data_IF_277676076790
#
_entry.id   IF_277676076790
#
_cell.length_a   1.000
_cell.length_b   1.000
_cell.length_c   1.000
_cell.angle_alpha   90.00
_cell.angle_beta   90.00
_cell.angle_gamma   90.00
#
_symmetry.space_group_name_H-M   'P 1'
#
loop_
_entity.id
_entity.type
_entity.pdbx_description
1 polymer ?
#
# COMPACT_ATOMS: atom_id res chain seq x y z
N UNK A 1 41.91 -87.45 25.41
CA UNK A 1 42.25 -86.51 26.89
C UNK A 1 42.37 -85.15 26.59
N UNK A 2 42.25 -83.98 26.18
CA UNK A 2 40.89 -83.00 26.34
C UNK A 2 40.90 -82.10 25.86
N UNK A 3 39.41 -81.36 25.71
CA UNK A 3 38.65 -80.00 25.59
C UNK A 3 39.68 -79.05 24.19
N UNK A 4 38.79 -78.59 23.14
CA UNK A 4 38.43 -77.42 22.68
C UNK A 4 37.99 -76.27 23.98
N UNK A 5 37.98 -75.10 23.98
CA UNK A 5 38.00 -74.31 22.86
C UNK A 5 38.66 -72.74 22.55
N UNK A 6 38.29 -72.04 21.18
CA UNK A 6 38.43 -70.90 21.56
C UNK A 6 38.31 -70.04 19.59
N UNK A 7 37.06 -70.54 19.46
CA UNK A 7 36.77 -69.92 18.46
C UNK A 7 35.18 -69.66 18.43
N UNK A 8 34.77 -68.71 19.42
CA UNK A 8 33.28 -68.42 19.57
C UNK A 8 32.74 -67.23 20.07
N UNK A 9 33.86 -66.29 19.63
CA UNK A 9 33.50 -64.81 20.44
C UNK A 9 33.19 -63.63 19.28
N UNK A 10 33.60 -63.88 17.67
CA UNK A 10 33.42 -63.18 17.06
C UNK A 10 32.09 -63.13 16.03
N UNK A 11 30.84 -63.94 16.55
CA UNK A 11 29.98 -63.79 15.84
C UNK A 11 28.53 -63.75 16.36
N UNK A 12 28.79 -62.95 17.54
CA UNK A 12 27.62 -62.83 18.63
C UNK A 12 27.44 -60.99 18.68
N UNK A 13 28.46 -60.00 17.95
CA UNK A 13 28.69 -58.86 18.29
C UNK A 13 28.35 -58.29 16.75
N UNK A 14 28.12 -58.82 15.28
CA UNK A 14 27.53 -58.90 14.58
C UNK A 14 26.33 -58.48 14.41
N UNK A 15 25.60 -59.54 15.26
CA UNK A 15 23.59 -59.43 14.78
C UNK A 15 23.68 -57.90 15.73
N UNK A 16 24.40 -58.00 17.03
CA UNK A 16 24.34 -56.67 17.76
C UNK A 16 24.08 -55.38 17.17
N UNK A 17 25.10 -55.40 16.62
CA UNK A 17 25.90 -54.10 15.75
C UNK A 17 24.81 -53.81 14.41
N UNK A 18 24.20 -55.15 13.69
CA UNK A 18 23.38 -54.69 12.83
C UNK A 18 21.70 -54.36 13.25
N UNK A 19 21.19 -55.00 14.74
CA UNK A 19 20.06 -54.54 15.38
C UNK A 19 20.20 -52.83 15.57
N UNK A 20 21.31 -52.61 16.47
CA UNK A 20 21.73 -51.15 16.38
C UNK A 20 21.46 -50.18 15.04
N UNK A 21 22.22 -50.68 14.26
CA UNK A 21 22.16 -49.78 13.10
C UNK A 21 20.62 -49.45 12.65
N UNK A 22 19.79 -50.92 12.40
CA UNK A 22 18.75 -50.71 11.78
C UNK A 22 17.82 -50.05 13.11
N UNK A 23 17.76 -50.00 14.48
CA UNK A 23 17.28 -49.46 15.25
C UNK A 23 17.56 -47.90 15.35
N UNK A 24 18.62 -47.06 15.03
CA UNK A 24 19.12 -46.09 14.96
C UNK A 24 18.40 -45.97 13.50
N UNK A 25 18.56 -46.32 12.36
CA UNK A 25 17.72 -46.62 11.14
C UNK A 25 16.59 -45.64 11.14
N UNK A 26 15.68 -47.04 12.31
CA UNK A 26 13.96 -46.76 12.42
C UNK A 26 13.92 -45.44 13.45
N UNK A 27 14.56 -45.41 13.76
CA UNK A 27 14.51 -44.26 14.78
C UNK A 27 14.63 -42.78 14.22
N UNK A 28 15.89 -42.70 13.61
CA UNK A 28 15.77 -41.60 12.39
C UNK A 28 14.85 -41.51 11.44
N UNK A 29 14.06 -42.27 10.73
CA UNK A 29 13.29 -42.28 9.96
C UNK A 29 12.04 -41.94 10.88
N UNK A 30 11.60 -42.52 11.86
CA UNK A 30 10.83 -41.96 12.94
C UNK A 30 10.69 -40.51 13.31
N UNK A 31 12.26 -40.13 13.67
CA UNK A 31 11.78 -38.60 13.96
C UNK A 31 12.03 -37.89 12.67
N UNK A 32 12.73 -38.22 11.58
CA UNK A 32 12.18 -37.24 9.85
C UNK A 32 10.72 -37.02 9.70
N UNK A 33 9.97 -38.47 9.76
CA UNK A 33 8.71 -39.09 9.55
C UNK A 33 7.58 -37.75 10.52
N UNK A 34 8.37 -37.79 11.86
CA UNK A 34 7.50 -37.09 13.00
C UNK A 34 7.74 -35.45 12.39
N UNK A 35 9.04 -35.31 12.24
CA UNK A 35 9.01 -33.89 11.56
C UNK A 35 8.36 -33.34 10.20
N UNK A 36 8.25 -34.16 9.53
CA UNK A 36 7.83 -34.01 8.20
C UNK A 36 6.30 -33.60 8.75
N UNK A 37 5.22 -35.00 9.17
CA UNK A 37 4.28 -34.53 10.29
C UNK A 37 3.53 -33.28 10.62
N UNK A 38 4.54 -32.44 11.92
CA UNK A 38 4.63 -31.44 12.61
C UNK A 38 4.79 -30.54 11.47
N UNK A 39 6.04 -30.43 10.35
CA UNK A 39 6.07 -29.21 9.71
C UNK A 39 4.78 -29.65 8.75
N UNK A 40 3.70 -30.54 8.32
CA UNK A 40 2.90 -31.04 7.92
C UNK A 40 1.57 -30.94 8.10
N UNK A 41 1.35 -30.28 9.44
CA UNK A 41 0.29 -29.86 10.42
C UNK A 41 0.27 -28.48 9.79
N UNK A 42 -1.17 -28.14 9.71
CA UNK A 42 -1.76 -26.85 9.36
C UNK A 42 -0.64 -26.01 10.39
N UNK A 43 -0.49 -24.59 10.35
CA UNK A 43 0.10 -24.06 11.09
C UNK A 43 -1.05 -23.85 12.29
N UNK A 44 -0.76 -24.35 13.86
CA UNK A 44 -1.15 -24.04 14.37
C UNK A 44 -1.36 -22.47 14.85
N UNK A 45 -2.94 -22.11 15.32
CA UNK A 45 -3.31 -20.85 14.91
C UNK A 45 -2.26 -18.99 15.52
N UNK A 46 -1.08 -19.14 14.95
CA UNK A 46 -0.53 -18.64 15.44
C UNK A 46 -1.21 -16.98 14.71
N UNK A 47 -1.78 -15.98 15.73
CA UNK A 47 -2.35 -15.26 15.20
C UNK A 47 -1.97 -14.36 14.03
N UNK A 48 -3.48 -14.57 13.07
CA UNK A 48 -3.25 -14.16 11.66
C UNK A 48 -2.98 -12.58 12.48
N UNK A 49 -2.66 -12.06 11.96
CA UNK A 49 -2.16 -10.77 12.33
C UNK A 49 -3.33 -9.80 11.30
N UNK A 50 -4.21 -8.94 11.68
CA UNK A 50 -5.46 -8.75 11.25
C UNK A 50 -4.88 -7.21 10.06
N UNK A 51 -5.84 -7.53 9.21
CA UNK A 51 -5.40 -6.30 7.80
C UNK A 51 -5.66 -5.14 8.93
N UNK A 52 -6.11 -4.59 9.94
CA UNK A 52 -6.02 -3.68 10.93
C UNK A 52 -4.15 -3.26 11.51
N UNK A 53 -3.72 -4.25 12.14
CA UNK A 53 -2.96 -4.35 12.57
C UNK A 53 -1.60 -4.45 11.20
N UNK A 54 -1.50 -4.98 10.11
CA UNK A 54 -0.97 -4.81 9.32
C UNK A 54 -0.94 -3.51 8.71
N UNK A 55 -1.51 -2.65 8.57
CA UNK A 55 -2.09 -1.36 8.25
C UNK A 55 -1.44 -0.83 8.98
N UNK A 56 -1.27 -0.78 10.58
CA UNK A 56 -0.94 -0.19 11.20
C UNK A 56 0.67 -0.16 11.52
N UNK A 57 1.20 -0.89 11.34
CA UNK A 57 2.86 -1.43 11.29
C UNK A 57 3.27 -0.88 9.79
N UNK A 58 2.66 -0.89 8.81
CA UNK A 58 2.55 0.05 7.52
C UNK A 58 2.60 1.25 7.78
N UNK A 59 1.83 1.67 8.40
CA UNK A 59 1.72 3.25 8.31
C UNK A 59 2.83 3.76 9.78
N UNK A 60 3.60 3.10 10.64
CA UNK A 60 4.47 3.19 11.34
C UNK A 60 5.84 2.92 10.96
N UNK A 61 5.93 1.87 9.94
CA UNK A 61 6.70 1.97 9.06
C UNK A 61 7.06 3.51 8.07
N UNK A 62 6.23 4.11 6.99
CA UNK A 62 5.78 5.13 6.76
C UNK A 62 6.09 6.66 7.58
N UNK A 63 5.93 6.27 8.82
CA UNK A 63 5.92 8.06 10.05
C UNK A 63 7.53 7.40 10.33
N UNK A 64 8.37 6.65 10.04
CA UNK A 64 9.71 6.70 10.22
C UNK A 64 10.92 6.74 8.90
N UNK A 65 10.02 6.47 7.83
CA UNK A 65 11.09 7.09 6.60
C UNK A 65 11.63 8.43 6.93
N UNK A 66 11.31 9.60 7.50
CA UNK A 66 11.73 10.70 6.97
C UNK A 66 12.24 10.77 8.35
N UNK A 67 12.47 10.29 9.29
CA UNK A 67 13.78 10.08 10.71
C UNK A 67 15.59 9.14 9.68
N UNK A 68 14.63 8.20 9.06
CA UNK A 68 15.32 7.29 8.50
C UNK A 68 16.01 7.77 7.27
N UNK A 69 15.88 8.66 6.34
CA UNK A 69 16.08 9.08 5.25
C UNK A 69 16.20 10.37 4.82
N UNK A 70 15.55 11.27 6.04
CA UNK A 70 15.52 13.02 5.89
C UNK A 70 14.78 13.19 5.11
N UNK A 71 14.41 14.73 4.88
CA UNK A 71 13.52 14.98 4.20
C UNK A 71 14.26 15.23 2.25
N UNK A 72 14.36 14.03 2.23
CA UNK A 72 14.70 14.41 0.81
C UNK A 72 14.42 14.71 -0.68
N UNK A 73 13.15 15.13 -0.46
CA UNK A 73 12.46 15.80 -1.28
C UNK A 73 12.90 17.20 -1.67
N UNK A 74 13.20 17.89 -0.76
CA UNK A 74 14.53 19.22 -0.59
C UNK A 74 15.60 18.93 -1.31
N UNK A 75 15.76 17.43 -1.80
CA UNK A 75 17.52 17.61 -2.67
C UNK A 75 16.90 17.29 -4.27
N UNK A 76 15.76 17.83 -4.97
CA UNK A 76 15.16 17.32 -5.53
C UNK A 76 15.09 16.12 -6.56
N UNK A 77 14.54 15.06 -5.45
CA UNK A 77 14.83 13.95 -5.21
C UNK A 77 13.53 12.56 -6.38
N UNK A 78 13.38 11.15 -5.94
CA UNK A 78 13.06 10.27 -6.54
C UNK A 78 11.10 10.69 -5.86
N UNK A 79 10.09 10.31 -6.91
CA UNK A 79 8.71 10.10 -6.15
C UNK A 79 8.35 8.01 -5.70
N UNK A 80 7.44 8.65 -5.29
CA UNK A 80 7.35 6.90 -4.60
C UNK A 80 6.77 5.71 -6.07
N UNK A 81 6.76 6.58 -7.07
CA UNK A 81 6.08 5.40 -8.28
C UNK A 81 7.10 5.31 -9.23
N UNK A 82 8.67 5.34 -9.21
CA UNK A 82 9.59 5.37 -10.31
C UNK A 82 9.73 6.85 -10.67
N UNK A 83 9.05 7.54 -10.89
CA UNK A 83 9.49 8.97 -11.20
C UNK A 83 10.08 10.23 -10.51
N UNK A 84 11.06 10.67 -10.70
CA UNK A 84 11.62 11.78 -10.16
C UNK A 84 10.17 12.94 -10.06
N UNK A 85 10.83 13.96 -9.00
CA UNK A 85 9.88 15.28 -8.70
C UNK A 85 9.78 16.39 -9.86
N UNK A 86 11.22 16.08 -10.64
CA UNK A 86 11.27 16.97 -12.00
C UNK A 86 10.36 16.47 -13.42
N UNK A 87 9.78 15.15 -12.95
CA UNK A 87 9.15 14.44 -13.88
C UNK A 87 7.58 15.11 -14.07
N UNK A 88 7.15 15.88 -12.31
CA UNK A 88 5.75 15.59 -12.33
C UNK A 88 5.36 17.00 -12.16
N UNK A 89 6.57 17.99 -12.07
CA UNK A 89 6.46 19.10 -11.47
C UNK A 89 7.17 19.89 -12.30
N UNK A 90 7.39 20.94 -12.74
CA UNK A 90 8.01 22.18 -13.31
C UNK A 90 8.41 23.72 -11.96
N UNK A 91 9.02 24.26 -11.34
CA UNK A 91 8.99 25.43 -10.76
C UNK A 91 9.10 26.17 -11.60
N UNK A 92 8.29 27.78 -11.97
CA UNK A 92 8.02 28.94 -12.51
C UNK A 92 8.30 30.17 -11.44
N UNK A 93 9.08 30.92 -11.29
CA UNK A 93 8.53 32.05 -10.26
C UNK A 93 8.10 31.33 -9.19
N UNK A 94 9.14 29.98 -8.19
CA UNK A 94 8.14 29.84 -7.17
C UNK A 94 7.09 29.11 -7.29
N UNK A 95 6.38 28.79 -7.85
CA UNK A 95 5.27 28.58 -8.14
C UNK A 95 5.62 26.87 -8.52
N UNK A 96 4.92 26.15 -8.12
CA UNK A 96 4.83 24.40 -8.77
C UNK A 96 3.25 24.35 -9.86
N UNK A 97 3.99 24.01 -10.72
CA UNK A 97 2.84 23.71 -11.91
C UNK A 97 3.39 21.98 -12.45
N UNK A 98 1.87 21.25 -12.32
CA UNK A 98 2.09 19.90 -13.10
C UNK A 98 2.69 20.27 -14.73
N UNK A 99 3.57 18.96 -14.13
CA UNK A 99 4.06 18.49 -15.77
C UNK A 99 2.92 17.52 -16.22
N UNK A 100 2.14 17.77 -17.34
CA UNK A 100 0.98 16.83 -18.18
C UNK A 100 1.77 16.02 -18.69
N UNK A 101 2.24 14.78 -19.13
CA UNK A 101 2.91 13.76 -20.04
C UNK A 101 1.62 12.73 -20.10
N UNK A 102 1.33 12.87 -21.86
CA UNK A 102 0.35 11.76 -22.08
C UNK A 102 1.20 10.19 -21.80
N UNK A 103 0.06 9.62 -21.11
CA UNK A 103 0.03 7.82 -21.10
C UNK A 103 -0.47 7.78 -22.09
N UNK A 104 0.40 6.93 -23.17
CA UNK A 104 0.14 5.84 -24.06
C UNK A 104 0.75 4.41 -24.31
N UNK A 105 0.18 3.45 -24.05
CA UNK A 105 -1.36 3.24 -23.46
C UNK A 105 -1.69 3.85 -22.43
N UNK A 106 -3.33 4.62 -22.34
CA UNK A 106 -3.91 4.98 -20.93
C UNK A 106 -3.47 4.21 -20.31
N UNK A 107 -3.39 5.09 -18.87
CA UNK A 107 -2.95 3.97 -17.24
C UNK A 107 -4.46 3.68 -17.34
N UNK A 108 -4.72 2.59 -16.67
CA UNK A 108 -6.27 2.15 -15.83
C UNK A 108 -6.27 1.81 -14.62
N UNK A 109 -6.72 2.49 -14.15
CA UNK A 109 -7.10 2.38 -12.47
C UNK A 109 -8.41 2.13 -11.96
N UNK A 110 -8.41 1.47 -10.84
CA UNK A 110 -9.41 1.38 -9.77
C UNK A 110 -9.33 1.94 -8.80
N UNK A 111 -10.09 2.89 -8.55
CA UNK A 111 -9.78 3.79 -7.17
C UNK A 111 -11.28 4.05 -6.20
N UNK A 112 -10.77 3.83 -4.78
CA UNK A 112 -11.87 4.19 -4.19
C UNK A 112 -12.27 5.81 -3.94
N UNK A 113 -13.46 6.79 -4.27
CA UNK A 113 -13.42 7.95 -4.24
C UNK A 113 -13.96 8.60 -3.02
N UNK A 114 -13.50 9.74 -2.71
CA UNK A 114 -13.69 10.02 -1.26
C UNK A 114 -14.85 11.35 -1.39
N UNK A 115 -15.97 11.52 -1.64
CA UNK A 115 -17.15 12.67 -2.00
C UNK A 115 -16.45 14.09 -1.07
N UNK A 116 -16.61 14.95 -1.78
CA UNK A 116 -16.37 16.50 -1.62
C UNK A 116 -16.68 16.83 -0.03
N UNK A 117 -17.89 15.99 0.46
CA UNK A 117 -18.35 16.64 1.99
C UNK A 117 -17.28 15.75 3.25
N UNK A 118 -16.53 15.17 2.58
CA UNK A 118 -15.23 14.47 3.77
C UNK A 118 -14.22 15.20 3.08
N UNK A 119 -14.04 15.34 1.87
CA UNK A 119 -12.76 15.98 1.49
C UNK A 119 -12.41 16.95 1.35
N UNK A 120 -12.93 18.27 1.43
CA UNK A 120 -13.23 19.71 1.60
C UNK A 120 -12.53 19.89 2.73
N UNK A 121 -13.11 19.49 3.82
CA UNK A 121 -12.69 19.86 5.08
C UNK A 121 -11.22 19.50 5.59
N UNK A 122 -10.99 18.53 5.15
CA UNK A 122 -9.57 18.18 5.70
C UNK A 122 -8.47 19.11 4.73
N UNK A 123 -9.05 18.71 3.29
CA UNK A 123 -8.02 19.91 2.28
C UNK A 123 -7.99 21.41 3.00
N UNK A 124 -9.20 21.79 3.30
CA UNK A 124 -8.78 23.00 3.91
C UNK A 124 -7.76 22.95 5.13
N UNK A 125 -7.89 22.21 5.79
CA UNK A 125 -7.32 22.11 7.18
C UNK A 125 -5.90 21.96 7.20
N UNK A 126 -5.56 21.13 6.32
CA UNK A 126 -4.04 20.72 5.37
C UNK A 126 -3.90 21.83 4.97
N UNK A 127 -4.41 22.94 4.14
CA UNK A 127 -4.35 24.28 3.79
C UNK A 127 -3.50 25.14 4.26
N UNK A 128 -4.79 25.30 5.50
CA UNK A 128 -4.67 26.46 6.59
C UNK A 128 -3.27 26.25 7.66
N UNK A 129 -2.81 24.88 8.02
CA UNK A 129 -1.75 24.74 8.13
C UNK A 129 -0.32 24.99 7.79
N UNK A 130 -0.21 24.57 6.52
CA UNK A 130 1.08 24.37 5.68
C UNK A 130 1.36 25.61 4.44
N UNK A 131 0.26 26.28 4.48
CA UNK A 131 0.32 27.54 3.37
C UNK A 131 1.21 28.61 3.90
N UNK A 132 0.88 28.90 5.40
CA UNK A 132 2.15 30.19 6.00
C UNK A 132 3.41 29.35 5.88
N UNK A 133 3.68 28.30 5.91
CA UNK A 133 5.42 28.25 5.69
C UNK A 133 5.68 27.68 4.19
N UNK A 134 4.45 27.35 3.18
CA UNK A 134 5.21 26.74 1.74
C UNK A 134 4.90 27.95 0.51
N UNK A 135 3.91 28.81 0.88
CA UNK A 135 3.75 29.42 -0.42
C UNK A 135 3.04 29.18 -1.31
N UNK A 136 4.00 29.02 -2.59
CA UNK A 136 3.73 28.72 -3.83
C UNK A 136 4.92 27.57 -3.99
N UNK A 137 5.91 27.06 -3.06
CA UNK A 137 6.43 25.61 -3.53
C UNK A 137 5.77 24.26 -2.91
N UNK A 138 4.43 24.25 -2.91
CA UNK A 138 3.34 23.27 -2.59
C UNK A 138 2.27 22.77 -3.14
N UNK A 139 1.99 21.23 -3.98
CA UNK A 139 1.19 21.31 -4.29
C UNK A 139 -0.16 20.71 -3.78
N UNK A 140 -1.21 21.04 -3.07
CA UNK A 140 -2.43 20.88 -2.46
C UNK A 140 -2.93 19.48 -3.48
N UNK A 141 -2.95 18.51 -3.59
CA UNK A 141 -3.93 17.32 -3.71
C UNK A 141 -5.70 18.25 -4.30
N UNK A 142 -6.44 18.01 -5.35
CA UNK A 142 -7.09 18.60 -5.83
C UNK A 142 -8.58 17.84 -4.75
N UNK A 143 -9.24 18.37 -3.91
CA UNK A 143 -10.30 17.91 -3.14
C UNK A 143 -11.29 16.75 -3.55
N UNK A 144 -11.72 17.31 -5.01
CA UNK A 144 -12.59 16.69 -5.42
C UNK A 144 -12.11 15.56 -6.28
N UNK A 145 -10.92 14.73 -5.98
CA UNK A 145 -10.18 14.10 -6.86
C UNK A 145 -9.40 12.79 -5.91
N UNK A 146 -9.66 13.92 -4.45
CA UNK A 146 -9.67 12.66 -3.24
C UNK A 146 -10.12 11.31 -3.35
N UNK A 147 -8.89 10.48 -3.34
CA UNK A 147 -9.28 8.92 -3.58
C UNK A 147 -7.91 7.99 -2.74
N UNK A 148 -8.22 6.85 -2.98
CA UNK A 148 -7.61 5.45 -2.43
C UNK A 148 -7.20 4.85 -3.70
N UNK A 149 -5.90 4.49 -3.90
CA UNK A 149 -5.63 3.76 -5.08
C UNK A 149 -5.66 2.16 -4.57
N UNK A 150 -6.65 1.67 -5.35
CA UNK A 150 -6.92 0.33 -4.92
C UNK A 150 -6.36 -0.91 -5.79
N UNK A 151 -6.45 -0.79 -7.36
CA UNK A 151 -6.07 -1.97 -8.24
C UNK A 151 -5.38 -1.10 -9.64
N UNK A 152 -4.55 -1.27 -10.08
CA UNK A 152 -4.12 -0.74 -11.58
C UNK A 152 -4.75 -2.30 -12.57
N UNK A 153 -5.45 -1.58 -13.73
CA UNK A 153 -6.02 -2.96 -15.10
C UNK A 153 -4.55 -2.53 -15.65
N UNK A 154 -3.65 -1.30 -15.91
CA UNK A 154 -2.77 -0.81 -16.34
C UNK A 154 -1.69 0.13 -15.61
N UNK A 155 -0.41 0.57 -15.61
CA UNK A 155 0.47 1.04 -15.32
C UNK A 155 1.50 1.87 -16.15
N UNK A 156 2.41 3.05 -15.86
CA UNK A 156 3.08 3.73 -16.81
C UNK A 156 4.10 2.73 -16.81
N UNK A 157 4.75 1.66 -16.36
CA UNK A 157 6.17 0.89 -15.99
C UNK A 157 5.14 -0.31 -17.16
N UNK A 158 4.33 -0.67 -17.04
CA UNK A 158 3.94 -2.02 -17.98
C UNK A 158 2.05 -1.39 -18.53
N UNK A 159 2.54 -0.56 -19.39
CA UNK A 159 1.36 -0.33 -20.78
C UNK A 159 0.83 -1.64 -20.90
N UNK A 160 -0.74 -2.12 -20.76
CA UNK A 160 -1.38 -2.85 -20.96
C UNK A 160 -2.27 -2.17 -21.97
N UNK A 161 -2.23 -2.12 -23.16
CA UNK A 161 -3.29 -1.37 -24.36
C UNK A 161 -4.59 -2.25 -24.11
N UNK A 162 -5.55 -1.83 -24.25
CA UNK A 162 -6.97 -2.17 -24.22
C UNK A 162 -7.89 -1.55 -25.80
N UNK A 163 -8.96 -2.02 -26.08
CA UNK A 163 -9.79 -1.59 -27.26
C UNK A 163 -10.68 -0.88 -26.49
N UNK A 164 -11.87 -0.23 -26.82
CA UNK A 164 -12.65 0.32 -26.57
C UNK A 164 -13.66 -1.00 -25.94
N UNK A 165 -14.15 -2.26 -26.77
CA UNK A 165 -14.79 -3.55 -26.33
C UNK A 165 -14.13 -4.01 -24.68
N UNK A 166 -12.89 -4.02 -24.68
CA UNK A 166 -12.37 -4.58 -23.69
C UNK A 166 -12.24 -3.56 -22.34
N UNK A 167 -12.31 -2.68 -22.92
CA UNK A 167 -12.60 -1.54 -21.67
C UNK A 167 -13.46 -1.66 -21.04
N UNK A 168 -14.78 -2.04 -21.97
CA UNK A 168 -16.18 -1.70 -21.84
C UNK A 168 -16.45 -3.57 -20.80
N UNK A 169 -15.81 -4.34 -21.06
CA UNK A 169 -15.67 -5.54 -20.33
C UNK A 169 -15.04 -5.60 -19.27
N UNK A 170 -14.07 -4.98 -18.99
CA UNK A 170 -12.99 -4.46 -17.47
C UNK A 170 -13.80 -3.72 -16.91
N UNK A 171 -15.18 -2.60 -17.44
CA UNK A 171 -15.98 -1.90 -16.55
C UNK A 171 -17.62 -2.23 -15.86
N UNK A 172 -17.76 -3.58 -16.64
CA UNK A 172 -18.55 -4.38 -16.56
C UNK A 172 -18.27 -5.54 -15.28
N UNK A 173 -17.38 -5.86 -15.54
CA UNK A 173 -16.78 -6.90 -14.87
C UNK A 173 -16.32 -6.31 -13.23
N UNK A 174 -16.02 -5.03 -13.00
CA UNK A 174 -15.57 -4.13 -12.04
C UNK A 174 -16.90 -3.78 -11.37
N UNK A 175 -18.20 -3.40 -12.20
CA UNK A 175 -19.79 -3.26 -12.06
C UNK A 175 -19.99 -4.24 -10.94
N UNK A 176 -19.60 -5.73 -11.78
CA UNK A 176 -20.33 -6.45 -11.06
C UNK A 176 -19.95 -7.16 -9.50
N UNK A 177 -18.51 -6.51 -9.23
CA UNK A 177 -17.55 -6.53 -7.97
C UNK A 177 -18.08 -5.25 -7.27
N UNK A 178 -18.63 -4.01 -7.28
CA UNK A 178 -19.28 -3.19 -6.83
C UNK A 178 -20.52 -3.23 -6.04
N UNK A 179 -20.82 -3.78 -6.68
CA UNK A 179 -22.20 -4.28 -6.91
C UNK A 179 -22.58 -5.56 -5.54
N UNK A 180 -21.19 -6.03 -4.95
CA UNK A 180 -21.35 -6.96 -4.53
C UNK A 180 -20.59 -6.85 -2.83
N UNK A 181 -20.69 -5.68 -2.64
CA UNK A 181 -19.71 -4.68 -1.65
C UNK A 181 -19.98 -3.53 -1.19
N UNK A 182 -20.77 -3.85 -0.17
CA UNK A 182 -20.65 -2.67 1.29
C UNK A 182 -19.89 -1.18 0.83
N UNK A 183 -20.84 -0.16 1.03
CA UNK A 183 -20.03 1.17 1.48
C UNK A 183 -18.91 0.58 2.82
N UNK A 184 -17.85 1.43 2.57
CA UNK A 184 -17.22 1.36 3.84
C UNK A 184 -16.99 2.74 4.65
N UNK A 185 -17.05 2.86 5.70
CA UNK A 185 -16.95 3.43 7.06
C UNK A 185 -15.60 3.51 7.16
N UNK A 186 -14.50 4.22 7.15
CA UNK A 186 -13.34 4.80 7.39
C UNK A 186 -13.09 5.84 8.44
N UNK A 187 -11.31 5.41 8.88
CA UNK A 187 -11.77 6.67 9.83
C UNK A 187 -10.11 7.34 9.92
N UNK A 188 -9.48 8.30 9.82
CA UNK A 188 -8.29 8.92 9.54
C UNK A 188 -7.43 8.73 10.51
N UNK A 189 -6.43 7.40 10.64
CA UNK A 189 -5.79 7.21 11.80
C UNK A 189 -4.64 8.18 12.14
N UNK A 190 -3.76 8.21 10.45
CA UNK A 190 -2.51 9.85 10.92
C UNK A 190 -2.11 10.26 9.91
N UNK A 191 -1.58 11.65 9.80
CA UNK A 191 -1.15 12.22 8.53
C UNK A 191 0.60 11.17 8.67
N UNK A 192 0.92 11.23 7.59
CA UNK A 192 2.14 11.07 7.95
C UNK A 192 3.07 11.84 6.20
N UNK A 193 4.45 12.83 6.78
CA UNK A 193 5.05 13.02 5.67
C UNK A 193 5.98 12.22 5.12
N UNK A 194 6.28 11.63 4.38
CA UNK A 194 7.30 10.60 3.70
C UNK A 194 8.37 11.77 3.23
N UNK A 195 9.82 10.94 3.61
CA UNK A 195 11.27 11.29 2.95
C UNK A 195 10.84 11.97 1.39
N UNK A 196 10.15 10.84 0.50
CA UNK A 196 9.62 12.09 -0.84
C UNK A 196 8.94 13.10 -0.53
N UNK A 197 8.74 13.57 0.42
CA UNK A 197 7.87 15.03 0.16
C UNK A 197 6.33 14.85 0.30
N UNK A 198 5.93 13.60 0.25
CA UNK A 198 4.37 13.31 0.24
C UNK A 198 3.07 13.17 1.75
N UNK A 199 2.38 13.71 1.55
CA UNK A 199 1.87 13.85 3.16
C UNK A 199 0.33 13.08 2.53
N UNK A 200 0.75 12.22 3.39
CA UNK A 200 -0.14 10.59 3.18
C UNK A 200 -1.39 11.24 4.14
N UNK A 201 -2.74 11.00 3.97
CA UNK A 201 -3.21 10.61 4.98
C UNK A 201 -3.57 9.35 4.73
N UNK A 202 -3.47 8.72 6.39
CA UNK A 202 -3.70 6.84 6.34
C UNK A 202 -4.95 6.79 6.80
N UNK A 203 -5.55 5.60 6.64
CA UNK A 203 -7.19 5.46 6.88
C UNK A 203 -7.02 3.99 7.81
N UNK A 204 -8.12 3.96 8.74
CA UNK A 204 -8.41 2.48 9.02
C UNK A 204 -9.89 2.35 8.36
N UNK A 205 -10.14 1.04 8.67
CA UNK A 205 -11.16 1.12 8.25
C UNK A 205 -12.27 0.39 9.72
N UNK A 206 -13.62 1.17 9.68
CA UNK A 206 -13.96 1.17 11.34
C UNK A 206 -15.12 -0.74 11.05
N UNK A 207 -15.81 -0.38 9.36
CA UNK A 207 -16.95 -1.66 8.73
C UNK A 207 -16.98 -2.05 7.04
N UNK A 208 -17.41 -1.97 6.39
CA UNK A 208 -17.51 -2.77 5.24
C UNK A 208 -16.45 -3.47 4.50
N UNK A 209 -16.07 -3.56 3.61
CA UNK A 209 -14.95 -4.53 2.49
C UNK A 209 -13.28 -4.03 2.59
N UNK A 210 -12.67 -4.94 3.42
CA UNK A 210 -11.47 -4.29 3.99
C UNK A 210 -11.07 -4.75 2.39
N UNK A 211 -9.57 -3.19 2.39
CA UNK A 211 -8.75 -2.92 0.91
C UNK A 211 -8.23 -4.24 0.33
N UNK A 212 -7.73 -5.00 1.19
CA UNK A 212 -7.31 -6.74 0.88
C UNK A 212 -8.22 -7.32 0.07
N UNK A 213 -9.16 -7.46 0.79
CA UNK A 213 -10.13 -7.94 -0.33
C UNK A 213 -10.74 -7.97 -0.97
N UNK A 214 -11.09 -6.13 -1.54
CA UNK A 214 -11.58 -5.67 -2.70
C UNK A 214 -10.44 -5.47 -3.93
N UNK A 215 -9.24 -5.59 -3.49
CA UNK A 215 -8.34 -5.64 -4.36
C UNK A 215 -7.86 -7.32 -4.50
N UNK A 216 -8.40 -8.54 -4.08
CA UNK A 216 -7.98 -9.92 -4.58
C UNK A 216 -9.24 -10.21 -5.42
N UNK A 217 -10.19 -9.08 -5.50
CA UNK A 217 -11.72 -9.55 -6.05
C UNK A 217 -11.60 -8.46 -7.41
N UNK A 218 -10.90 -7.69 -7.33
CA UNK A 218 -10.45 -7.02 -8.51
C UNK A 218 -9.37 -7.60 -9.43
N UNK A 219 -8.44 -8.20 -8.56
CA UNK A 219 -7.34 -9.24 -9.02
C UNK A 219 -8.18 -10.14 -9.91
N UNK A 220 -8.98 -10.79 -9.43
CA UNK A 220 -9.77 -12.05 -9.99
C UNK A 220 -10.53 -11.31 -10.94
N UNK A 221 -11.04 -10.36 -10.94
CA UNK A 221 -12.02 -10.24 -12.22
C UNK A 221 -11.33 -9.23 -13.52
N UNK A 222 -9.97 -9.11 -12.89
CA UNK A 222 -9.29 -8.38 -13.92
C UNK A 222 -7.90 -9.00 -14.79
N UNK A 223 -8.19 -10.02 -14.98
CA UNK A 223 -7.08 -11.18 -15.26
C UNK A 223 -5.84 -10.81 -15.96
N UNK A 224 -5.89 -9.64 -16.53
CA UNK A 224 -5.10 -9.28 -18.24
C UNK A 224 -4.30 -7.67 -17.23
N UNK A 225 -4.43 -7.47 -16.31
CA UNK A 225 -3.96 -6.75 -15.13
C UNK A 225 -2.03 -7.07 -14.88
N UNK A 226 -1.52 -6.06 -14.87
CA UNK A 226 -0.17 -6.18 -14.32
C UNK A 226 0.12 -6.88 -12.82
N UNK A 227 0.71 -8.49 -13.29
CA UNK A 227 1.23 -9.07 -11.94
C UNK A 227 1.51 -8.05 -10.51
N UNK A 228 2.35 -7.82 -10.78
CA UNK A 228 3.24 -6.40 -9.26
C UNK A 228 2.04 -5.26 -9.49
N UNK A 229 1.38 -4.86 -8.32
CA UNK A 229 1.03 -3.89 -7.82
C UNK A 229 2.06 -2.81 -7.43
N UNK A 230 1.90 -1.65 -7.36
CA UNK A 230 2.89 -0.43 -7.10
C UNK A 230 2.96 -0.52 -5.50
N UNK A 231 1.96 -1.01 -4.11
CA UNK A 231 1.81 -0.65 -3.45
C UNK A 231 1.49 -2.07 -2.52
N UNK A 232 1.15 -1.63 -1.33
CA UNK A 232 1.23 -2.85 0.05
C UNK A 232 -0.51 -3.44 -0.38
N UNK A 233 -0.58 -4.82 -0.61
CA UNK A 233 -2.08 -4.99 -0.38
C UNK A 233 -2.96 -4.23 0.70
N UNK A 234 -2.36 -4.01 1.76
CA UNK A 234 -3.32 -3.93 3.43
C UNK A 234 -3.38 -2.12 3.63
N UNK A 235 -2.30 -0.95 2.21
CA UNK A 235 -2.54 0.04 2.48
C UNK A 235 -4.08 0.72 2.11
N UNK A 236 -4.48 1.77 3.20
CA UNK A 236 -5.48 2.40 2.61
C UNK A 236 -5.34 4.36 3.06
N UNK A 237 -4.98 4.90 1.94
CA UNK A 237 -4.43 6.59 2.02
C UNK A 237 -4.50 6.76 0.86
N UNK A 238 -5.06 8.68 1.01
CA UNK A 238 -5.00 9.35 0.36
C UNK A 238 -4.00 10.72 0.35
N UNK A 239 -3.58 10.64 -0.74
CA UNK A 239 -2.54 11.93 -1.03
C UNK A 239 -2.84 13.40 -0.41
N UNK A 240 -2.80 14.20 0.16
CA UNK A 240 -3.27 15.29 0.84
C UNK A 240 -2.42 16.35 -0.10
N UNK A 241 -1.36 16.19 0.47
CA UNK A 241 -0.55 17.54 -0.62
C UNK A 241 0.87 17.11 -0.93
N UNK A 242 1.92 17.56 -1.76
CA UNK A 242 3.18 17.41 -2.16
C UNK A 242 4.51 18.49 -1.74
N UNK A 243 5.20 18.72 -0.94
CA UNK A 243 6.03 19.41 -0.80
C UNK A 243 7.29 19.43 -1.13
N UNK A 244 7.26 20.46 -2.12
CA UNK A 244 8.13 20.24 -3.30
C UNK A 244 9.46 21.33 -3.04
N UNK A 245 9.51 22.31 -1.94
CA UNK A 245 10.55 23.10 -1.65
C UNK A 245 10.50 23.60 -0.23
N UNK A 246 11.90 24.32 0.16
CA UNK A 246 12.15 24.51 1.80
C UNK A 246 11.18 25.79 2.01
N UNK A 247 10.66 25.39 3.26
CA UNK A 247 9.65 25.74 4.00
C UNK A 247 10.28 27.38 4.09
N UNK A 248 9.37 28.39 4.60
CA UNK A 248 9.53 29.84 5.16
C UNK A 248 10.14 29.12 6.74
N UNK A 249 10.98 29.31 7.24
CA UNK A 249 11.30 29.20 8.43
C UNK A 249 11.54 30.89 9.37
N UNK A 250 10.82 31.08 10.17
CA UNK A 250 10.80 32.79 11.09
C UNK A 250 12.46 32.40 11.31
N UNK A 251 12.94 33.45 11.09
CA UNK A 251 14.46 33.57 11.23
C UNK A 251 15.24 33.45 12.79
N UNK A 252 13.98 33.32 13.49
CA UNK A 252 14.76 33.10 15.59
C UNK A 252 14.38 31.70 15.46
N UNK A 253 14.32 30.29 14.99
CA UNK A 253 14.06 29.23 15.73
C UNK A 253 15.08 28.58 14.68
N UNK A 254 15.61 28.03 16.04
CA UNK A 254 16.96 27.14 16.04
C UNK A 254 16.25 25.79 15.97
N UNK A 255 15.22 25.57 14.98
CA UNK A 255 14.61 24.34 15.04
C UNK A 255 15.32 23.54 13.77
N UNK A 256 15.54 22.26 14.26
CA UNK A 256 16.61 21.32 12.96
C UNK A 256 15.19 21.14 11.97
N UNK A 257 16.05 21.00 10.95
CA UNK A 257 14.71 20.91 9.59
C UNK A 257 13.66 19.47 9.83
N UNK A 258 13.94 18.83 10.74
CA UNK A 258 13.14 17.67 10.54
C UNK A 258 12.53 17.57 12.05
N UNK A 259 12.67 18.32 12.62
CA UNK A 259 11.80 18.76 14.13
C UNK A 259 10.58 19.92 13.50
N UNK A 260 11.01 20.72 12.86
CA UNK A 260 9.69 21.62 12.21
C UNK A 260 8.87 20.93 11.03
N UNK A 261 8.98 19.94 10.44
CA UNK A 261 8.22 18.72 9.94
C UNK A 261 7.45 17.77 10.77
N UNK A 262 8.00 17.22 11.80
CA UNK A 262 7.53 16.49 12.60
C UNK A 262 6.27 17.56 13.67
N UNK A 263 6.87 18.71 14.04
CA UNK A 263 5.90 19.66 14.39
C UNK A 263 4.54 20.03 13.55
N UNK A 264 4.53 19.98 12.32
CA UNK A 264 3.74 20.02 11.20
C UNK A 264 2.40 19.02 11.22
N UNK A 265 3.49 17.78 10.92
CA UNK A 265 2.43 16.62 11.14
C UNK A 265 1.88 16.21 12.60
N UNK A 266 2.21 16.54 13.59
CA UNK A 266 1.52 16.77 14.72
C UNK A 266 0.40 17.66 14.80
N UNK A 267 0.72 19.00 14.52
CA UNK A 267 -0.45 19.62 14.10
C UNK A 267 -1.37 19.28 13.02
N UNK A 268 -1.21 18.75 12.16
CA UNK A 268 -2.32 17.93 11.20
C UNK A 268 -2.68 16.80 12.20
N UNK A 269 -2.25 16.20 12.82
CA UNK A 269 -2.54 14.92 13.57
C UNK A 269 -3.64 15.30 14.13
N UNK A 270 -3.36 16.68 15.44
CA UNK A 270 -4.29 16.90 16.13
C UNK A 270 -5.22 17.36 16.14
N UNK A 271 -5.34 17.64 14.55
CA UNK A 271 -7.23 18.49 14.04
C UNK A 271 -7.84 17.60 13.32
N UNK A 272 -7.07 16.51 12.60
CA UNK A 272 -7.56 15.84 11.38
C UNK A 272 -7.51 14.17 11.90
N UNK A 273 -7.18 13.63 12.88
CA UNK A 273 -7.06 12.00 13.40
C UNK A 273 -8.44 11.83 13.40
N UNK A 274 -9.12 10.79 13.91
CA UNK A 274 -10.36 10.49 14.10
C UNK A 274 -11.52 10.78 13.17
N UNK A 275 -11.13 11.55 11.83
CA UNK A 275 -12.27 12.22 11.14
C UNK A 275 -12.78 10.90 10.48
N UNK A 276 -14.18 10.84 10.24
CA UNK A 276 -15.20 9.60 9.74
C UNK A 276 -15.09 10.14 7.99
N UNK A 277 -15.20 8.96 7.14
CA UNK A 277 -15.46 9.38 6.02
C UNK A 277 -16.45 7.78 5.93
N UNK A 278 -17.24 7.91 4.73
CA UNK A 278 -18.34 7.36 4.10
C UNK A 278 -17.52 6.90 2.59
N UNK A 279 -17.14 5.73 2.24
CA UNK A 279 -16.92 5.48 0.93
C UNK A 279 -17.84 4.97 0.09
N UNK A 280 -18.15 5.32 -0.76
CA UNK A 280 -19.55 4.14 -1.41
C UNK A 280 -19.21 4.54 -3.48
N UNK A 281 -18.29 4.85 -3.68
CA UNK A 281 -18.01 4.60 -5.23
C UNK A 281 -16.57 4.38 -4.96
N UNK A 282 -16.88 3.10 -5.92
CA UNK A 282 -15.68 2.83 -6.64
C UNK A 282 -15.60 3.39 -8.67
N UNK A 283 -14.51 3.87 -8.49
CA UNK A 283 -14.56 4.53 -9.58
C UNK A 283 -13.02 3.48 -10.58
N UNK A 284 -13.45 3.49 -11.64
CA UNK A 284 -12.97 3.03 -12.63
C UNK A 284 -12.40 4.09 -13.07
N UNK A 285 -10.98 4.70 -13.66
CA UNK A 285 -10.50 5.51 -14.40
C UNK A 285 -9.34 5.18 -15.76
N UNK A 286 -9.58 5.72 -16.58
CA UNK A 286 -8.70 5.48 -17.32
C UNK A 286 -8.16 7.42 -17.54
N UNK A 287 -6.37 6.90 -17.20
CA UNK A 287 -5.94 8.69 -17.24
C UNK A 287 -5.18 8.63 -18.89
N UNK A 288 -5.18 9.44 -19.43
CA UNK A 288 -5.05 10.27 -20.76
C UNK A 288 -3.39 10.57 -20.62
N UNK A 289 -3.72 11.39 -19.20
CA UNK A 289 -2.13 11.59 -18.57
C UNK A 289 -1.64 11.13 -17.40
N UNK A 290 -0.33 10.69 -17.51
CA UNK A 290 0.32 9.65 -16.63
C UNK A 290 0.00 10.83 -15.06
N UNK A 291 -0.59 10.12 -13.91
CA UNK A 291 -0.89 10.51 -12.79
C UNK A 291 -2.01 11.64 -12.94
N UNK A 292 -2.72 11.77 -13.70
CA UNK A 292 -4.22 12.32 -14.23
C UNK A 292 -5.05 12.37 -12.97
N UNK A 293 -5.02 11.85 -11.94
CA UNK A 293 -5.77 11.49 -11.05
C UNK A 293 -4.75 12.79 -9.82
N UNK A 294 -3.66 12.58 -9.69
CA UNK A 294 -2.71 13.18 -8.96
C UNK A 294 -2.24 14.70 -9.40
N UNK A 295 -2.67 14.90 -10.52
CA UNK A 295 -2.18 16.33 -11.14
C UNK A 295 -3.23 16.80 -12.05
N UNK A 296 -4.31 16.65 -11.83
CA UNK A 296 -5.42 17.23 -12.16
C UNK A 296 -5.21 17.02 -13.95
N UNK A 297 -4.52 15.85 -14.85
CA UNK A 297 -5.07 15.32 -16.19
C UNK A 297 -5.96 15.14 -16.38
N UNK A 298 -5.96 14.94 -18.03
CA UNK A 298 -7.50 14.39 -18.58
C UNK A 298 -7.42 12.62 -18.37
N UNK A 299 -8.65 12.68 -18.04
CA UNK A 299 -8.91 11.72 -17.44
C UNK A 299 -10.35 10.81 -18.31
N UNK A 300 -10.51 9.63 -18.24
CA UNK A 300 -12.30 9.43 -18.53
C UNK A 300 -12.71 8.48 -17.44
N UNK A 301 -13.92 8.64 -16.39
CA UNK A 301 -14.57 8.06 -15.26
C UNK A 301 -15.45 7.34 -15.30
N UNK A 302 -15.58 6.20 -15.33
CA UNK A 302 -16.58 5.55 -14.76
C UNK A 302 -16.88 5.11 -13.15
N UNK A 303 -17.93 5.83 -13.11
CA UNK A 303 -18.47 5.71 -11.40
C UNK A 303 -19.30 4.82 -11.01
N UNK A 304 -18.62 3.76 -10.07
CA UNK A 304 -19.49 2.54 -10.01
C UNK A 304 -19.95 2.95 -8.07
N UNK A 305 -21.84 2.51 -8.29
CA UNK A 305 -21.87 2.55 -6.52
C UNK A 305 -21.60 1.29 -5.77
N UNK A 306 -20.95 1.08 -4.49
CA UNK A 306 -21.28 0.43 -3.94
C UNK A 306 -22.31 0.05 -3.27
N UNK A 307 -22.63 -1.34 -3.72
CA UNK A 307 -24.20 -1.77 -3.10
C UNK A 307 -24.16 -3.16 -3.03
N UNK A 308 -24.44 -3.65 -1.40
CA UNK A 308 -24.52 -5.13 -1.07
C UNK A 308 -26.10 -4.72 -0.66
N UNK A 309 -26.85 -5.93 -0.91
CA UNK A 309 -28.18 -6.24 -0.58
C UNK A 309 -28.02 -6.22 1.13
N UNK A 310 -28.48 -5.63 1.99
CA UNK A 310 -28.56 -6.13 3.34
C UNK A 310 -29.11 -7.35 3.57
N UNK A 311 -28.12 -7.73 3.65
CA UNK A 311 -28.64 -9.86 4.58
C UNK A 311 -29.38 -9.18 5.48
#
# INVERSE_FOLDING_TARGET
MPTMPRARKLWANSNLAALIIWFISALTFWILFQMLLRSSAPPSTGSSISYEERRTRLYDKLSRELDEKGAAFLKYGETSQSLSLSDLFTIKDGAVTPVLKAANPPVRANVLYMSPQYSVPIAEAVKSILSPYFEKAIWFQNSSLYHFSMFHASHHISGVPATEAEIEAEVNAIKAVAEGLCPLRISLDRVVLTSTGVLLGCWQVNSGVDPVVLRDRLRTALPHAPQKQLYDAAILHTTLARLLGQPKLPKENRITGLQFFHDLVNKLNSQLHGIQAQVSELWYVEEYDVLALALNGRMKVHKLNLGCSKA
#
